data_IF_487903700711
#
_entry.id   IF_487903700711
#
_cell.length_a   1.000
_cell.length_b   1.000
_cell.length_c   1.000
_cell.angle_alpha   90.00
_cell.angle_beta   90.00
_cell.angle_gamma   90.00
#
_symmetry.space_group_name_H-M   'P 1'
#
loop_
_entity.id
_entity.type
_entity.pdbx_description
1 polymer ?
#
# COMPACT_ATOMS: atom_id res chain seq x y z
N UNK A 1 -6.30 7.44 10.79
CA UNK A 1 -5.50 8.30 10.62
C UNK A 1 -5.10 9.01 9.02
N UNK A 2 -5.08 10.24 9.21
CA UNK A 2 -4.83 10.58 8.08
C UNK A 2 -3.28 10.55 7.47
N UNK A 3 -3.11 10.41 5.93
CA UNK A 3 -2.56 10.01 5.54
C UNK A 3 -1.74 11.22 4.65
N UNK A 4 -0.53 12.32 5.33
CA UNK A 4 -0.58 13.63 4.80
C UNK A 4 0.76 13.47 4.17
N UNK A 5 1.12 14.09 2.92
CA UNK A 5 1.90 14.50 2.30
C UNK A 5 3.39 14.47 3.51
N UNK A 6 4.44 13.85 3.26
CA UNK A 6 5.10 14.38 4.73
C UNK A 6 6.75 15.14 3.82
N UNK A 7 7.16 16.06 4.41
CA UNK A 7 8.36 16.47 4.18
C UNK A 7 9.60 16.47 5.30
N UNK A 8 10.57 16.06 5.07
CA UNK A 8 11.05 16.32 6.06
C UNK A 8 12.48 17.46 5.36
N UNK A 9 12.18 18.12 7.20
CA UNK A 9 13.49 19.09 7.19
C UNK A 9 14.92 18.64 6.73
N UNK A 10 15.61 19.65 5.58
CA UNK A 10 17.14 19.00 5.81
C UNK A 10 18.58 19.79 5.98
N UNK A 11 17.83 21.20 6.87
CA UNK A 11 18.52 21.83 7.01
C UNK A 11 18.46 23.27 5.91
N UNK A 12 17.92 22.97 5.07
CA UNK A 12 17.77 24.15 4.06
C UNK A 12 16.90 24.59 3.30
N UNK A 13 16.06 23.07 3.25
CA UNK A 13 14.83 22.96 2.41
C UNK A 13 13.44 21.67 2.79
N UNK A 14 12.51 21.47 2.27
CA UNK A 14 11.75 20.57 2.60
C UNK A 14 11.73 20.25 1.56
N UNK A 15 11.81 18.72 1.84
CA UNK A 15 12.70 17.59 0.87
C UNK A 15 11.13 16.70 1.24
N UNK A 16 10.82 16.17 0.07
CA UNK A 16 9.18 15.12 0.13
C UNK A 16 10.01 13.58 0.40
N UNK A 17 8.92 13.10 1.66
CA UNK A 17 9.59 11.79 1.95
C UNK A 17 8.29 11.14 2.14
N UNK A 18 8.41 9.96 2.38
CA UNK A 18 7.26 9.06 3.06
C UNK A 18 7.67 8.46 4.03
N UNK A 19 6.28 7.99 4.22
CA UNK A 19 6.37 7.22 6.02
C UNK A 19 7.01 5.77 6.12
N UNK A 20 7.10 5.22 4.82
CA UNK A 20 8.55 4.29 4.69
C UNK A 20 9.62 4.66 5.22
N UNK A 21 10.24 5.39 4.33
CA UNK A 21 11.85 5.80 4.53
C UNK A 21 11.90 6.45 6.00
N UNK A 22 10.71 7.07 6.82
CA UNK A 22 11.01 7.73 8.04
C UNK A 22 11.05 6.24 8.74
N UNK A 23 10.68 4.86 8.18
CA UNK A 23 10.89 3.90 9.64
C UNK A 23 9.42 3.18 10.00
N UNK A 24 8.28 4.32 9.65
CA UNK A 24 6.84 3.74 10.57
C UNK A 24 6.59 2.62 9.83
N UNK A 25 6.29 1.54 10.92
CA UNK A 25 5.51 0.73 10.57
C UNK A 25 3.93 0.37 10.84
N UNK A 26 3.03 0.47 10.55
CA UNK A 26 1.82 0.02 10.75
C UNK A 26 1.51 -0.90 11.74
N UNK A 27 1.36 -1.31 13.01
CA UNK A 27 0.74 -2.27 13.55
C UNK A 27 -0.51 -2.52 13.18
N UNK A 28 -1.30 -3.49 12.98
CA UNK A 28 -2.28 -4.32 12.62
C UNK A 28 -3.57 -4.98 14.25
N UNK A 29 -2.89 -4.96 15.02
CA UNK A 29 -3.11 -5.45 16.36
C UNK A 29 -2.66 -4.75 17.58
N UNK A 30 -3.20 -5.06 18.54
CA UNK A 30 -2.89 -4.82 20.06
C UNK A 30 -2.91 -3.34 20.03
N UNK A 31 -3.74 -2.87 19.32
CA UNK A 31 -4.42 -1.02 19.41
C UNK A 31 -3.24 -0.41 18.69
N UNK A 32 -2.34 -0.83 18.08
CA UNK A 32 -1.57 -0.26 17.03
C UNK A 32 0.17 -0.47 18.05
N UNK A 33 0.36 -1.36 18.61
CA UNK A 33 1.21 -1.88 19.59
C UNK A 33 2.05 -2.90 18.69
N UNK A 34 3.26 -3.15 18.83
CA UNK A 34 4.06 -4.17 18.15
C UNK A 34 3.34 -5.69 18.54
N UNK A 35 3.03 -6.60 17.91
CA UNK A 35 2.68 -7.81 18.31
C UNK A 35 3.26 -8.68 19.02
N UNK A 36 3.45 -9.11 20.52
CA UNK A 36 4.07 -10.20 21.05
C UNK A 36 4.98 -11.27 20.45
N UNK A 37 3.45 -11.82 19.64
CA UNK A 37 3.76 -12.97 18.65
C UNK A 37 4.56 -12.77 17.57
N UNK A 38 5.09 -11.19 17.14
CA UNK A 38 6.30 -11.29 16.33
C UNK A 38 7.64 -10.94 16.77
N UNK A 39 8.11 -11.19 17.89
CA UNK A 39 9.15 -10.78 18.80
C UNK A 39 10.34 -11.55 18.26
N UNK A 40 10.31 -12.89 17.52
CA UNK A 40 11.03 -14.01 17.92
C UNK A 40 11.72 -14.31 16.51
N UNK A 41 12.05 -13.38 15.58
CA UNK A 41 12.22 -13.15 14.45
C UNK A 41 13.31 -12.19 13.82
N UNK A 42 13.90 -11.60 15.02
CA UNK A 42 15.24 -10.94 14.77
C UNK A 42 16.28 -11.56 15.48
N UNK A 43 17.09 -12.11 14.15
CA UNK A 43 18.26 -13.08 14.29
C UNK A 43 18.67 -14.15 13.61
N UNK A 44 18.96 -13.78 12.53
CA UNK A 44 19.80 -14.84 11.59
C UNK A 44 20.02 -14.46 10.32
N UNK A 45 21.02 -13.52 10.02
CA UNK A 45 21.75 -13.39 8.92
C UNK A 45 22.41 -15.12 8.85
N UNK A 46 22.14 -15.97 7.80
CA UNK A 46 23.34 -16.55 7.25
C UNK A 46 22.54 -17.79 5.82
N UNK A 47 23.39 -17.53 4.91
CA UNK A 47 23.59 -18.96 4.13
C UNK A 47 22.34 -19.49 3.12
N UNK A 48 23.06 -19.10 1.88
CA UNK A 48 22.79 -19.45 0.33
C UNK A 48 22.20 -21.03 0.68
N UNK A 49 21.19 -21.33 0.14
CA UNK A 49 21.16 -22.57 -0.73
C UNK A 49 20.70 -22.16 -2.46
N UNK A 50 21.04 -22.91 -2.89
CA UNK A 50 20.61 -22.60 -4.52
C UNK A 50 19.61 -23.85 -4.91
N UNK A 51 18.74 -24.34 -5.60
CA UNK A 51 17.75 -24.99 -6.10
C UNK A 51 17.23 -24.52 -7.23
N UNK A 52 17.39 -24.76 -8.77
CA UNK A 52 17.23 -24.06 -9.98
C UNK A 52 15.92 -25.43 -9.91
N UNK A 53 14.78 -24.70 -10.32
CA UNK A 53 13.93 -25.25 -11.11
C UNK A 53 13.37 -24.69 -12.84
N UNK A 54 13.52 -25.22 -13.76
CA UNK A 54 13.26 -24.53 -15.12
C UNK A 54 12.06 -24.59 -15.15
N UNK A 55 11.02 -23.46 -15.14
CA UNK A 55 9.69 -23.44 -16.16
C UNK A 55 9.60 -22.83 -17.01
N UNK A 56 9.78 -23.01 -18.13
CA UNK A 56 9.75 -22.35 -19.79
C UNK A 56 8.06 -21.77 -19.58
N UNK A 57 7.91 -20.40 -19.42
CA UNK A 57 6.58 -19.94 -19.98
C UNK A 57 6.82 -18.70 -20.58
N UNK A 58 6.65 -18.70 -22.00
CA UNK A 58 6.65 -17.12 -22.83
C UNK A 58 5.68 -16.36 -22.70
N UNK A 59 6.17 -14.97 -22.47
CA UNK A 59 4.99 -14.16 -22.75
C UNK A 59 5.11 -12.56 -22.85
N UNK A 60 5.36 -12.05 -23.46
CA UNK A 60 5.74 -11.39 -24.52
C UNK A 60 6.12 -9.75 -23.07
N UNK A 61 7.36 -10.02 -23.02
CA UNK A 61 7.70 -8.35 -22.73
C UNK A 61 7.70 -7.27 -23.13
N UNK A 62 6.87 -6.28 -23.03
CA UNK A 62 7.00 -4.96 -23.14
C UNK A 62 7.77 -4.26 -22.07
N UNK A 63 9.56 -4.21 -21.93
CA UNK A 63 10.19 -3.60 -21.10
C UNK A 63 10.05 -2.29 -20.76
N UNK A 64 8.58 -2.23 -19.67
CA UNK A 64 8.52 -1.23 -18.80
C UNK A 64 9.72 -1.52 -17.25
N UNK A 65 10.15 -0.50 -17.25
CA UNK A 65 11.51 -0.21 -16.58
C UNK A 65 10.59 -0.21 -14.85
N UNK A 66 10.52 -1.11 -14.48
CA UNK A 66 10.15 -1.36 -12.84
C UNK A 66 10.48 -0.34 -12.10
N UNK A 67 9.68 0.43 -11.80
CA UNK A 67 9.32 1.72 -11.06
C UNK A 67 9.14 1.01 -9.32
N UNK A 68 10.43 1.35 -8.73
CA UNK A 68 10.26 0.54 -7.35
C UNK A 68 8.87 0.51 -6.69
N UNK A 69 8.11 0.25 -7.20
CA UNK A 69 6.81 -0.42 -6.71
C UNK A 69 6.12 -2.09 -6.90
N UNK A 70 7.28 -2.61 -7.27
CA UNK A 70 6.87 -3.88 -7.93
C UNK A 70 8.09 -4.44 -6.64
N UNK A 71 9.09 -4.22 -6.26
CA UNK A 71 9.79 -4.99 -5.09
C UNK A 71 9.01 -5.14 -3.61
N UNK A 72 8.11 -5.90 -4.21
CA UNK A 72 6.72 -5.92 -3.07
C UNK A 72 7.36 -6.93 -1.85
N UNK A 73 7.93 -6.70 -0.87
CA UNK A 73 8.34 -7.59 0.59
C UNK A 73 6.78 -7.83 1.19
N UNK A 74 6.75 -8.86 1.67
CA UNK A 74 5.70 -9.66 2.06
C UNK A 74 4.64 -8.37 3.22
N UNK A 75 5.43 -7.44 3.95
CA UNK A 75 5.25 -6.88 4.53
C UNK A 75 5.01 -5.54 4.02
N UNK A 76 5.30 -4.79 3.20
CA UNK A 76 4.45 -3.62 2.41
C UNK A 76 3.35 -3.42 1.54
N UNK A 77 2.22 -2.84 2.51
CA UNK A 77 0.70 -2.76 1.91
C UNK A 77 0.62 -1.01 0.94
N UNK A 78 0.12 -0.88 0.08
CA UNK A 78 -0.06 0.15 -0.73
C UNK A 78 -1.44 0.29 0.03
N UNK A 79 -1.49 1.89 0.25
CA UNK A 79 -2.82 2.35 0.93
C UNK A 79 -2.93 3.71 -0.26
N UNK A 80 -4.31 3.74 -0.58
CA UNK A 80 -4.98 4.34 -1.22
C UNK A 80 -5.54 5.39 -0.06
N UNK A 81 -5.21 6.90 -0.19
CA UNK A 81 -6.10 7.86 0.56
C UNK A 81 -6.21 8.71 -0.15
N UNK A 82 -7.25 9.99 0.15
CA UNK A 82 -7.40 11.30 -0.46
C UNK A 82 -6.36 12.09 -0.10
N UNK A 83 -5.41 11.37 0.41
CA UNK A 83 -3.70 12.53 -0.14
C UNK A 83 -3.13 11.85 -1.05
N UNK A 84 -3.53 10.87 -1.20
CA UNK A 84 -2.85 10.24 -2.88
C UNK A 84 -2.61 8.26 -1.96
N UNK A 85 -1.33 8.24 -3.12
CA UNK A 85 -1.09 6.20 -3.08
C UNK A 85 0.39 6.41 -1.75
N UNK A 86 0.39 6.02 -0.79
CA UNK A 86 1.05 5.77 -0.10
C UNK A 86 1.54 4.01 0.12
N UNK A 87 3.16 4.12 0.36
CA UNK A 87 3.69 2.36 0.18
C UNK A 87 4.02 2.44 2.10
N UNK A 88 3.62 1.29 2.75
CA UNK A 88 3.92 1.61 4.58
C UNK A 88 4.10 -0.18 4.44
N UNK A 89 4.78 -0.20 5.37
CA UNK A 89 5.34 -1.37 6.18
C UNK A 89 4.24 -1.52 7.55
N UNK A 90 3.83 -3.33 6.93
CA UNK A 90 2.57 -3.64 8.60
C UNK A 90 2.83 -4.90 8.35
N UNK A 91 2.55 -4.96 10.09
CA UNK A 91 3.31 -5.87 10.67
C UNK A 91 1.84 -6.55 11.14
N UNK A 92 1.27 -7.59 10.66
CA UNK A 92 0.77 -8.61 11.03
C UNK A 92 0.73 -8.41 11.92
N UNK A 93 -0.91 -8.96 13.03
CA UNK A 93 -1.12 -9.76 14.67
C UNK A 93 -1.06 -10.87 14.10
N UNK A 94 -0.20 -11.83 14.85
CA UNK A 94 0.11 -13.47 14.32
C UNK A 94 0.01 -14.47 15.95
N UNK A 95 -0.86 -13.74 16.68
CA UNK A 95 -1.62 -14.58 17.99
C UNK A 95 -2.26 -15.46 17.78
N UNK A 96 -2.60 -16.14 18.74
CA UNK A 96 -3.22 -17.72 18.02
C UNK A 96 -4.66 -17.32 18.12
N UNK A 97 -5.16 -16.01 18.71
CA UNK A 97 -6.51 -15.45 18.36
C UNK A 97 -6.63 -14.33 17.07
N UNK A 98 -5.48 -14.33 16.57
CA UNK A 98 -5.51 -13.25 15.67
C UNK A 98 -6.93 -13.60 14.37
N UNK A 99 -6.91 -12.20 14.10
CA UNK A 99 -8.02 -12.12 13.31
C UNK A 99 -7.81 -12.24 11.79
N UNK A 100 -8.56 -12.86 10.75
CA UNK A 100 -8.36 -12.42 9.58
C UNK A 100 -7.30 -11.28 8.82
N UNK A 101 -6.53 -11.30 8.31
CA UNK A 101 -6.29 -10.52 7.57
C UNK A 101 -6.56 -8.85 7.02
N UNK A 102 -7.97 -9.34 5.96
CA UNK A 102 -8.94 -8.61 5.69
C UNK A 102 -9.51 -7.79 7.01
N UNK A 103 -9.99 -8.47 8.17
CA UNK A 103 -10.42 -7.90 9.38
C UNK A 103 -9.67 -7.15 10.21
N UNK A 104 -8.22 -7.21 9.69
CA UNK A 104 -7.56 -6.37 10.82
C UNK A 104 -7.32 -5.54 10.09
N UNK A 105 -7.42 -5.15 8.71
CA UNK A 105 -7.31 -4.26 8.28
C UNK A 105 -8.80 -3.34 8.38
N UNK A 106 -9.60 -3.73 8.10
CA UNK A 106 -10.98 -2.80 8.37
C UNK A 106 -11.37 -2.75 10.01
N UNK A 107 -10.57 -3.20 10.87
CA UNK A 107 -10.48 -2.35 12.28
C UNK A 107 -9.62 -1.52 12.26
N UNK A 108 -8.95 -1.94 11.64
CA UNK A 108 -7.81 -0.21 11.41
C UNK A 108 -8.52 0.53 10.62
N UNK A 109 -9.77 0.64 9.98
CA UNK A 109 -10.43 1.30 9.09
C UNK A 109 -9.79 1.22 7.74
N UNK A 110 -9.00 0.24 7.37
CA UNK A 110 -8.50 -0.04 5.86
C UNK A 110 -9.59 -0.88 5.67
N UNK A 111 -10.00 -0.53 4.28
CA UNK A 111 -11.07 -1.63 3.39
C UNK A 111 -10.04 -2.34 2.18
N UNK A 112 -9.32 -3.47 2.42
CA UNK A 112 -8.76 -4.23 1.63
C UNK A 112 -9.18 -4.77 0.24
N UNK A 113 -8.37 -4.44 -0.70
CA UNK A 113 -8.84 -4.67 -1.79
C UNK A 113 -8.74 -6.06 -2.34
N UNK A 114 -8.15 -6.95 -1.47
CA UNK A 114 -8.47 -8.34 -1.64
C UNK A 114 -9.15 -9.00 -0.22
N UNK A 115 -9.40 -10.05 -0.54
CA UNK A 115 -9.75 -10.70 0.99
C UNK A 115 -8.64 -11.37 1.34
N UNK A 116 -8.30 -12.87 0.48
CA UNK A 116 -7.29 -13.86 0.79
C UNK A 116 -5.74 -13.02 1.33
N UNK A 117 -5.48 -11.95 0.07
CA UNK A 117 -3.75 -11.72 0.30
C UNK A 117 -4.07 -10.39 0.12
N UNK A 118 -4.51 -9.28 1.24
CA UNK A 118 -4.23 -7.61 0.84
C UNK A 118 -3.20 -7.52 0.66
N UNK A 119 -2.87 -7.05 -0.33
CA UNK A 119 -1.70 -6.14 -0.80
C UNK A 119 -1.86 -4.93 -1.03
N UNK A 120 -3.04 -4.18 -0.92
CA UNK A 120 -3.87 -3.06 -1.37
C UNK A 120 -4.91 -2.82 -0.44
N UNK A 121 -5.23 -1.67 0.09
CA UNK A 121 -5.92 -1.27 0.66
C UNK A 121 -6.56 0.15 0.78
N UNK A 122 -7.84 0.80 0.68
CA UNK A 122 -8.42 1.84 0.42
C UNK A 122 -8.72 2.49 2.08
N UNK A 123 -8.67 3.90 2.39
CA UNK A 123 -9.00 4.33 3.53
C UNK A 123 -10.88 4.48 3.13
N UNK A 124 -11.54 4.29 4.51
CA UNK A 124 -12.92 4.80 4.77
C UNK A 124 -13.23 6.31 4.31
N UNK A 125 -11.92 7.13 4.94
CA UNK A 125 -12.23 8.86 4.07
C UNK A 125 -11.99 8.92 2.33
N UNK A 126 -11.41 7.67 1.96
CA UNK A 126 -11.39 8.11 0.49
C UNK A 126 -13.01 7.53 -0.21
N UNK A 127 -12.58 6.77 0.17
CA UNK A 127 -14.33 5.87 -0.33
C UNK A 127 -15.36 6.92 -0.45
N UNK A 128 -15.75 7.10 1.25
CA UNK A 128 -16.97 8.51 1.34
C UNK A 128 -16.37 9.15 0.21
N UNK A 129 -15.22 10.25 0.26
CA UNK A 129 -14.87 11.00 -1.23
C UNK A 129 -14.95 10.67 -2.35
N UNK A 130 -14.75 9.87 -2.95
CA UNK A 130 -15.26 9.27 -3.88
C UNK A 130 -16.59 8.58 -4.00
N UNK A 131 -17.04 8.12 -3.25
CA UNK A 131 -18.53 8.29 -3.43
C UNK A 131 -19.57 9.74 -3.68
N UNK A 132 -19.40 10.96 -2.85
CA UNK A 132 -19.97 12.01 -3.19
C UNK A 132 -19.44 12.44 -4.69
N UNK A 133 -18.05 12.69 -5.15
CA UNK A 133 -17.57 12.65 -6.10
C UNK A 133 -18.33 12.25 -7.30
N UNK A 134 -18.77 11.12 -7.15
CA UNK A 134 -19.34 10.17 -8.22
C UNK A 134 -20.80 10.35 -8.57
N UNK A 135 -21.72 10.96 -7.40
CA UNK A 135 -22.92 10.92 -6.79
C UNK A 135 -23.37 12.61 -7.68
N UNK A 136 -22.20 13.36 -7.09
CA UNK A 136 -22.37 15.09 -7.41
C UNK A 136 -21.73 15.14 -8.81
N UNK A 137 -20.83 14.93 -8.73
CA UNK A 137 -19.75 15.74 -9.79
C UNK A 137 -19.87 14.71 -11.08
N UNK A 138 -20.32 13.16 -11.42
CA UNK A 138 -20.37 12.47 -11.91
C UNK A 138 -19.02 11.84 -12.32
N UNK A 139 -18.03 11.97 -11.40
CA UNK A 139 -16.78 11.90 -11.55
C UNK A 139 -16.45 10.37 -11.99
N UNK A 140 -15.81 9.39 -12.67
CA UNK A 140 -15.43 8.38 -12.97
C UNK A 140 -14.29 7.74 -11.86
N UNK A 141 -14.10 6.62 -11.85
CA UNK A 141 -12.90 5.74 -11.00
C UNK A 141 -11.24 6.04 -11.39
N UNK A 142 -11.61 6.30 -12.84
CA UNK A 142 -10.73 6.34 -13.49
C UNK A 142 -9.82 8.22 -13.66
N UNK A 143 -10.62 8.82 -13.75
CA UNK A 143 -10.76 10.44 -13.78
C UNK A 143 -10.14 11.00 -12.26
N UNK A 144 -11.00 10.12 -11.01
CA UNK A 144 -10.65 10.29 -9.62
C UNK A 144 -9.20 9.95 -9.22
N UNK A 145 -8.64 8.19 -9.84
CA UNK A 145 -7.72 7.54 -9.49
C UNK A 145 -6.64 9.02 -10.12
N UNK A 146 -6.64 9.21 -11.52
CA UNK A 146 -5.83 10.19 -12.02
C UNK A 146 -5.47 11.41 -10.85
N UNK A 147 -6.50 12.13 -10.54
CA UNK A 147 -6.33 13.05 -9.12
C UNK A 147 -5.45 12.21 -8.39
N UNK A 148 -5.67 11.30 -7.71
CA UNK A 148 -4.97 10.82 -6.93
C UNK A 148 -3.57 10.84 -7.10
N UNK A 149 -2.87 10.10 -8.34
CA UNK A 149 -2.09 9.99 -9.34
C UNK A 149 -1.09 11.08 -8.85
N UNK A 150 -1.41 12.15 -9.32
CA UNK A 150 -1.23 13.64 -9.11
C UNK A 150 -1.34 14.49 -7.94
N UNK A 151 -1.99 13.90 -7.46
CA UNK A 151 -1.33 14.06 -5.40
C UNK A 151 -0.39 13.20 -5.03
N UNK A 152 -0.27 12.00 -5.77
CA UNK A 152 1.07 11.42 -4.74
C UNK A 152 2.36 12.02 -5.76
N UNK A 153 2.30 12.16 -6.79
CA UNK A 153 3.53 12.79 -7.73
C UNK A 153 3.09 13.31 -8.30
N UNK A 154 3.17 14.99 -8.10
CA UNK A 154 2.96 15.85 -9.29
C UNK A 154 3.50 16.28 -10.51
N UNK A 155 5.16 15.94 -9.97
CA UNK A 155 6.08 16.09 -10.82
C UNK A 155 6.22 14.89 -11.82
N UNK A 156 5.59 13.36 -11.42
CA UNK A 156 5.68 12.94 -12.11
C UNK A 156 4.46 11.72 -11.97
N UNK A 157 3.41 11.81 -12.49
CA UNK A 157 1.89 11.21 -12.01
C UNK A 157 1.90 10.00 -12.38
N UNK A 158 2.75 9.14 -13.95
CA UNK A 158 3.17 8.27 -14.97
C UNK A 158 3.87 7.43 -13.71
N UNK A 159 4.86 7.85 -12.84
CA UNK A 159 5.40 6.44 -11.77
C UNK A 159 4.58 6.09 -11.12
N UNK A 160 2.87 6.36 -10.92
CA UNK A 160 2.21 5.27 -10.15
C UNK A 160 1.39 4.45 -10.73
N UNK A 161 1.78 3.18 -10.37
CA UNK A 161 1.50 2.03 -11.08
C UNK A 161 -0.44 2.25 -11.99
N UNK A 162 -0.85 2.03 -12.99
CA UNK A 162 -1.88 1.78 -13.49
C UNK A 162 -3.11 0.58 -12.43
N UNK A 163 -2.51 -0.05 -12.63
CA UNK A 163 -3.06 -1.41 -11.63
C UNK A 163 -3.98 -1.03 -10.79
N UNK A 164 -3.43 -0.08 -9.54
CA UNK A 164 -4.32 0.62 -8.76
C UNK A 164 -5.90 0.81 -9.17
N UNK A 165 -5.78 1.07 -10.97
CA UNK A 165 -6.73 1.94 -11.05
C UNK A 165 -7.89 0.91 -11.36
N UNK A 166 -7.33 -0.29 -11.74
CA UNK A 166 -8.33 -1.57 -11.99
C UNK A 166 -8.87 -2.17 -10.87
N UNK A 167 -7.61 -2.27 -10.24
CA UNK A 167 -8.15 -2.60 -8.32
C UNK A 167 -9.42 -1.73 -7.90
N UNK A 168 -8.92 -0.29 -8.46
CA UNK A 168 -10.25 0.40 -7.82
C UNK A 168 -11.46 0.31 -8.63
N UNK A 169 -11.57 0.23 -9.62
CA UNK A 169 -12.52 0.16 -9.95
C UNK A 169 -13.32 -1.03 -10.17
N UNK A 170 -12.92 -2.49 -9.98
CA UNK A 170 -13.13 -3.57 -9.33
C UNK A 170 -13.79 -3.39 -8.31
N UNK A 171 -13.30 -2.82 -7.05
CA UNK A 171 -14.05 -2.97 -5.60
C UNK A 171 -15.10 -1.89 -5.69
N UNK A 172 -15.97 -1.42 -6.34
CA UNK A 172 -16.72 -0.12 -6.00
C UNK A 172 -17.93 -0.62 -7.17
N UNK A 173 -17.11 -1.31 -8.20
CA UNK A 173 -18.48 -1.91 -9.34
C UNK A 173 -18.99 -3.11 -9.49
#
# INVERSE_FOLDING_TARGET
MPLHRIERWTGQFFDATSLNQEGFVLHLGHGGEPCPGSSTKKGQQGTQSESSDEGEGEGNDDGVLLTGWEQQDRQCLVIVDISGVHQLQINWCQCKTAAEPHIQLLRNRLFPASIKRPSTAFTFSLLEHFHIDSVECKTSASSFFSKLRRLTNASSPHSVPVRLANIFEHSFF
#
